data_IF_541359702022
#
_entry.id   IF_541359702022
#
_cell.length_a   1.000
_cell.length_b   1.000
_cell.length_c   1.000
_cell.angle_alpha   90.00
_cell.angle_beta   90.00
_cell.angle_gamma   90.00
#
_symmetry.space_group_name_H-M   'P 1'
#
loop_
_entity.id
_entity.type
_entity.pdbx_description
1 polymer ?
#
# COMPACT_ATOMS: atom_id res chain seq x y z
N UNK A 1 10.06 0.81 1.59
CA UNK A 1 8.10 1.10 1.48
C UNK A 1 7.77 2.25 1.98
N UNK A 2 7.44 3.06 1.82
CA UNK A 2 6.44 4.34 2.15
C UNK A 2 5.13 3.37 2.56
N UNK A 3 4.57 4.22 3.78
CA UNK A 3 3.29 3.77 4.65
C UNK A 3 2.33 4.12 3.53
N UNK A 4 0.91 4.13 3.40
CA UNK A 4 0.11 4.32 3.09
C UNK A 4 -0.81 5.62 3.69
N UNK A 5 -0.89 6.60 2.54
CA UNK A 5 -1.56 8.03 3.21
C UNK A 5 -2.67 7.95 2.46
N UNK A 6 -3.99 8.50 3.79
CA UNK A 6 -5.13 8.68 3.13
C UNK A 6 -5.16 10.15 3.32
N UNK A 7 -6.43 10.63 2.25
CA UNK A 7 -6.69 11.88 2.28
C UNK A 7 -8.26 12.00 2.47
N UNK A 8 -8.93 13.21 2.76
CA UNK A 8 -10.11 13.32 3.01
C UNK A 8 -10.41 14.63 2.14
N UNK A 9 -11.76 14.27 1.05
CA UNK A 9 -12.16 15.74 0.88
C UNK A 9 -12.86 16.74 1.83
N UNK A 10 -12.34 17.66 1.94
CA UNK A 10 -13.43 18.40 2.79
C UNK A 10 -14.63 19.59 2.22
N UNK A 11 -16.04 19.39 3.33
CA UNK A 11 -17.31 19.85 2.79
C UNK A 11 -17.68 20.97 3.56
N UNK A 12 -17.29 22.32 3.27
CA UNK A 12 -17.23 23.50 3.84
C UNK A 12 -18.68 24.04 3.70
N UNK A 13 -19.67 24.10 5.37
CA UNK A 13 -20.39 24.40 5.37
C UNK A 13 -20.66 26.21 6.19
N UNK A 14 -21.57 26.87 5.20
CA UNK A 14 -21.30 28.33 6.03
C UNK A 14 -22.62 28.30 6.85
N UNK A 15 -22.58 28.94 8.04
CA UNK A 15 -24.03 29.05 9.06
C UNK A 15 -23.98 30.35 9.26
N UNK A 16 -23.96 31.39 8.67
CA UNK A 16 -24.28 32.86 9.38
C UNK A 16 -22.69 33.37 9.71
N UNK A 17 -22.82 33.50 10.82
CA UNK A 17 -21.13 34.06 10.52
C UNK A 17 -19.97 32.94 11.12
N UNK A 18 -20.22 31.58 11.02
CA UNK A 18 -19.62 30.43 11.48
C UNK A 18 -19.39 29.54 10.24
N UNK A 19 -18.76 28.76 9.95
CA UNK A 19 -17.62 27.70 9.11
C UNK A 19 -17.94 26.22 10.03
N UNK A 20 -18.49 25.54 9.10
CA UNK A 20 -18.38 24.21 9.84
C UNK A 20 -17.71 23.09 8.15
N UNK A 21 -16.68 22.51 8.94
CA UNK A 21 -15.84 21.43 8.38
C UNK A 21 -16.40 19.97 8.24
N UNK A 22 -17.02 19.43 7.53
CA UNK A 22 -16.89 17.93 7.51
C UNK A 22 -16.46 17.53 6.27
N UNK A 23 -16.03 16.23 6.63
CA UNK A 23 -15.15 15.13 5.99
C UNK A 23 -15.67 14.82 4.84
N UNK A 24 -15.74 14.31 3.53
CA UNK A 24 -16.23 13.85 2.49
C UNK A 24 -15.55 12.68 2.19
N UNK A 25 -15.70 12.66 0.78
CA UNK A 25 -14.90 11.26 0.65
C UNK A 25 -13.27 11.22 0.82
N UNK A 26 -12.66 9.94 1.09
CA UNK A 26 -11.63 9.67 1.19
C UNK A 26 -10.78 9.07 0.01
N UNK A 27 -8.87 9.51 -0.14
CA UNK A 27 -8.72 8.87 -1.34
C UNK A 27 -7.16 8.39 -0.93
N UNK A 28 -7.09 6.91 -1.42
CA UNK A 28 -5.61 6.61 -1.17
C UNK A 28 -5.07 7.21 -1.75
N UNK A 29 -3.35 7.48 -1.58
CA UNK A 29 -2.55 8.38 -2.08
C UNK A 29 -1.33 7.14 -2.58
N UNK A 30 -1.01 7.07 -3.92
CA UNK A 30 0.06 5.91 -4.14
C UNK A 30 1.18 6.01 -3.07
N UNK A 31 1.45 4.26 -2.95
CA UNK A 31 2.80 3.91 -2.40
C UNK A 31 3.68 4.05 -2.84
N UNK A 32 5.27 3.69 -2.56
CA UNK A 32 6.72 3.61 -3.63
C UNK A 32 7.09 2.54 -2.99
N UNK A 33 7.36 1.32 -3.17
CA UNK A 33 8.26 0.66 -3.18
C UNK A 33 9.43 0.37 -3.72
N UNK A 34 10.87 0.39 -3.16
CA UNK A 34 11.62 0.18 -3.54
C UNK A 34 12.26 -1.08 -3.40
N UNK A 35 12.65 -1.99 -4.23
CA UNK A 35 12.64 -3.32 -3.94
C UNK A 35 14.37 -3.51 -4.59
N UNK A 36 15.42 -4.13 -3.85
CA UNK A 36 16.46 -4.86 -4.38
C UNK A 36 16.44 -6.11 -5.20
N UNK A 37 17.89 -5.87 -5.92
CA UNK A 37 17.22 -6.65 -7.11
C UNK A 37 18.14 -7.78 -6.63
N UNK A 38 18.42 -8.91 -7.31
CA UNK A 38 19.51 -10.37 -6.78
C UNK A 38 20.32 -10.24 -8.45
N UNK A 39 21.68 -10.69 -8.41
CA UNK A 39 22.79 -10.85 -9.14
C UNK A 39 21.66 -12.14 -10.29
N UNK A 40 20.63 -12.81 -10.21
CA UNK A 40 20.29 -13.35 -10.88
C UNK A 40 18.66 -12.52 -11.54
N UNK A 41 18.69 -11.13 -11.10
CA UNK A 41 17.54 -10.92 -11.63
C UNK A 41 16.57 -11.17 -11.41
N UNK A 42 16.19 -11.91 -10.47
CA UNK A 42 14.93 -12.67 -10.38
C UNK A 42 13.12 -12.02 -9.11
N UNK A 43 13.45 -10.73 -9.21
CA UNK A 43 12.66 -9.46 -8.87
C UNK A 43 12.16 -8.98 -10.07
N UNK A 44 13.32 -8.79 -11.34
CA UNK A 44 12.99 -7.90 -12.46
C UNK A 44 12.34 -8.85 -12.74
N UNK A 45 12.48 -10.21 -12.77
CA UNK A 45 11.46 -10.96 -14.02
C UNK A 45 9.95 -11.07 -12.94
N UNK A 46 10.07 -11.35 -11.79
CA UNK A 46 9.03 -11.34 -10.98
C UNK A 46 7.81 -10.04 -11.28
N UNK A 47 8.56 -8.82 -11.27
CA UNK A 47 7.83 -7.63 -11.46
C UNK A 47 7.56 -7.62 -13.10
N UNK A 48 8.19 -7.95 -14.05
CA UNK A 48 7.70 -7.98 -15.17
C UNK A 48 6.61 -9.21 -15.79
N UNK A 49 6.66 -9.87 -14.82
CA UNK A 49 5.55 -11.08 -15.13
C UNK A 49 4.28 -10.21 -14.73
N UNK A 50 4.61 -9.56 -13.69
CA UNK A 50 3.23 -8.84 -13.38
C UNK A 50 2.58 -8.01 -13.82
N UNK A 51 3.38 -6.92 -14.88
CA UNK A 51 3.35 -5.97 -15.83
C UNK A 51 2.47 -6.60 -16.75
N UNK A 52 3.11 -7.79 -17.41
CA UNK A 52 2.42 -8.63 -18.53
C UNK A 52 1.03 -8.55 -18.27
N UNK A 53 0.69 -9.11 -16.96
CA UNK A 53 -0.47 -9.81 -15.99
C UNK A 53 -1.81 -8.23 -16.67
N UNK A 54 -0.99 -7.11 -17.05
CA UNK A 54 -1.86 -5.97 -16.66
C UNK A 54 -1.52 -5.50 -18.07
N UNK A 55 -0.69 -5.45 -19.14
CA UNK A 55 -0.69 -5.30 -20.73
C UNK A 55 0.44 -6.42 -21.09
N UNK A 56 -0.36 -7.19 -22.22
CA UNK A 56 0.68 -7.90 -22.75
C UNK A 56 1.29 -6.54 -23.93
N UNK A 57 2.68 -6.54 -23.97
CA UNK A 57 3.51 -5.48 -24.86
C UNK A 57 3.94 -5.98 -25.87
N UNK A 58 3.77 -7.46 -26.02
CA UNK A 58 3.92 -7.20 -27.76
C UNK A 58 2.67 -7.58 -28.43
N UNK A 59 1.31 -7.60 -28.09
CA UNK A 59 0.20 -7.03 -28.73
C UNK A 59 -0.47 -5.80 -28.33
N UNK A 60 0.39 -5.54 -27.45
CA UNK A 60 -0.37 -3.90 -27.02
C UNK A 60 -1.92 -4.11 -26.31
N UNK A 61 -2.12 -5.51 -25.57
CA UNK A 61 -3.39 -5.38 -25.02
C UNK A 61 -3.44 -5.51 -24.12
N UNK A 62 -4.81 -4.86 -23.61
CA UNK A 62 -4.81 -4.90 -22.20
C UNK A 62 -5.79 -6.36 -21.45
N UNK A 63 -5.89 -6.42 -20.23
CA UNK A 63 -6.18 -7.12 -19.42
C UNK A 63 -7.96 -6.94 -19.15
N UNK A 64 -8.50 -7.66 -19.83
CA UNK A 64 -10.01 -7.50 -20.00
C UNK A 64 -10.61 -7.45 -18.61
N UNK A 65 -10.32 -7.35 -17.74
CA UNK A 65 -10.81 -6.95 -16.37
C UNK A 65 -9.93 -6.76 -15.57
N UNK A 66 -10.08 -6.34 -14.37
CA UNK A 66 -9.25 -5.75 -13.23
C UNK A 66 -8.74 -7.21 -12.13
N UNK A 67 -9.51 -8.19 -12.21
CA UNK A 67 -9.41 -9.31 -11.43
C UNK A 67 -8.31 -9.82 -11.95
N UNK A 68 -7.97 -9.69 -13.10
CA UNK A 68 -6.78 -10.50 -13.98
C UNK A 68 -5.52 -10.27 -13.65
N UNK A 69 -5.43 -8.66 -13.04
CA UNK A 69 -3.86 -8.30 -12.52
C UNK A 69 -4.07 -7.97 -11.17
N UNK A 70 -4.81 -7.13 -10.92
CA UNK A 70 -4.83 -7.01 -8.81
C UNK A 70 -4.63 -7.85 -8.30
N UNK A 71 -3.88 -7.41 -7.92
CA UNK A 71 -2.93 -8.20 -6.38
C UNK A 71 -3.30 -7.72 -4.93
N UNK A 72 -2.70 -8.37 -4.17
CA UNK A 72 -2.92 -7.97 -3.01
C UNK A 72 -1.18 -8.35 -2.23
N UNK A 73 -1.03 -6.67 -1.57
CA UNK A 73 0.44 -6.82 -0.86
C UNK A 73 0.33 -6.51 0.48
N UNK A 74 1.00 -7.68 1.24
CA UNK A 74 1.45 -7.30 3.00
C UNK A 74 2.96 -6.77 3.12
N UNK A 75 3.18 -6.19 3.97
CA UNK A 75 4.33 -5.97 4.16
C UNK A 75 3.68 -5.18 5.84
N UNK A 76 5.31 -5.84 6.69
CA UNK A 76 5.39 -6.12 8.07
C UNK A 76 6.41 -5.15 8.54
N UNK A 77 6.17 -4.09 9.48
CA UNK A 77 7.46 -3.34 10.10
C UNK A 77 7.87 -4.54 11.04
N UNK A 78 9.21 -4.90 11.20
CA UNK A 78 9.93 -5.38 12.20
C UNK A 78 10.46 -4.81 13.13
N UNK A 79 10.62 -5.10 14.39
CA UNK A 79 11.50 -4.53 15.10
C UNK A 79 12.58 -4.72 15.23
N UNK A 80 13.59 -4.96 14.13
CA UNK A 80 14.73 -4.66 14.01
C UNK A 80 15.72 -5.70 15.44
N UNK A 81 15.34 -6.87 16.17
CA UNK A 81 15.89 -7.59 17.32
C UNK A 81 16.44 -8.42 16.74
N UNK A 82 17.62 -8.62 16.89
CA UNK A 82 19.02 -9.27 16.58
C UNK A 82 19.55 -10.35 17.36
N UNK A 83 18.51 -10.88 17.86
CA UNK A 83 18.38 -11.96 19.30
C UNK A 83 18.49 -13.02 18.41
N UNK A 84 18.23 -14.50 19.16
CA UNK A 84 18.24 -15.55 18.64
C UNK A 84 16.81 -16.04 18.09
N UNK A 85 16.10 -15.20 18.72
CA UNK A 85 14.48 -14.86 17.99
C UNK A 85 14.37 -14.56 17.06
N UNK A 86 13.16 -15.05 16.06
CA UNK A 86 12.80 -14.70 14.82
C UNK A 86 12.53 -12.30 15.45
N UNK A 87 12.75 -11.71 14.36
CA UNK A 87 12.08 -10.44 14.79
C UNK A 87 10.37 -10.42 14.95
N UNK A 88 10.08 -9.49 15.97
CA UNK A 88 9.03 -9.16 16.58
C UNK A 88 7.67 -8.20 15.05
N UNK A 89 6.86 -8.77 15.16
CA UNK A 89 6.28 -7.43 13.97
C UNK A 89 5.70 -6.60 14.77
N UNK A 90 6.10 -5.32 14.64
CA UNK A 90 5.49 -3.90 15.01
C UNK A 90 4.20 -4.03 14.49
N UNK A 91 3.74 -4.08 13.25
CA UNK A 91 2.69 -3.25 12.55
C UNK A 91 2.73 -3.91 11.16
N UNK A 92 1.52 -4.47 10.78
CA UNK A 92 1.41 -5.08 9.39
C UNK A 92 0.06 -4.25 8.53
N UNK A 93 0.79 -3.78 7.43
CA UNK A 93 -0.20 -3.29 6.34
C UNK A 93 -0.53 -4.40 5.29
N UNK A 94 -1.87 -4.10 4.83
CA UNK A 94 -2.37 -4.94 3.96
C UNK A 94 -3.38 -3.97 2.75
N UNK A 95 -2.41 -3.88 1.83
CA UNK A 95 -3.04 -3.35 0.47
C UNK A 95 -4.30 -4.12 -0.29
N UNK A 96 -5.22 -3.67 -0.62
CA UNK A 96 -6.01 -4.24 -1.71
C UNK A 96 -6.45 -3.61 -2.89
N UNK A 97 -6.65 -4.49 -4.01
CA UNK A 97 -6.70 -4.17 -5.33
C UNK A 97 -5.55 -3.39 -6.02
N UNK A 98 -4.21 -4.08 -5.93
CA UNK A 98 -2.88 -3.18 -5.86
C UNK A 98 -3.13 -3.02 -7.31
N UNK A 99 -2.34 -2.47 -8.34
CA UNK A 99 -1.66 -2.64 -9.55
C UNK A 99 -0.48 -1.77 -9.70
N UNK A 100 0.26 -1.93 -10.39
CA UNK A 100 1.61 -1.51 -10.99
C UNK A 100 1.35 -0.07 -11.79
N UNK A 101 1.03 0.97 -11.48
CA UNK A 101 1.28 2.33 -11.61
C UNK A 101 2.60 2.77 -12.37
N UNK A 102 3.51 2.84 -11.99
CA UNK A 102 5.37 2.83 -12.48
C UNK A 102 6.07 2.23 -12.38
N UNK A 103 6.83 1.69 -13.35
CA UNK A 103 8.19 0.43 -12.55
C UNK A 103 9.40 1.41 -12.99
N UNK A 104 10.09 1.65 -11.96
CA UNK A 104 11.59 2.34 -12.98
C UNK A 104 12.46 1.22 -12.39
N UNK A 105 13.33 0.50 -13.44
CA UNK A 105 14.30 -0.72 -13.68
C UNK A 105 15.79 0.15 -12.86
N UNK A 106 15.49 1.98 -12.84
CA UNK A 106 16.75 2.45 -12.28
C UNK A 106 17.72 2.33 -13.59
N UNK A 107 19.40 3.23 -13.42
CA UNK A 107 20.26 2.79 -14.32
C UNK A 107 21.25 1.95 -13.90
N UNK A 108 21.70 0.66 -14.64
CA UNK A 108 23.06 0.16 -14.19
C UNK A 108 24.25 0.63 -14.63
N UNK A 109 25.10 1.03 -13.36
CA UNK A 109 26.31 1.51 -13.05
C UNK A 109 26.98 0.17 -12.79
N UNK A 110 28.16 0.12 -13.71
CA UNK A 110 29.25 -0.79 -13.07
C UNK A 110 30.33 -0.04 -12.23
N UNK A 111 30.39 1.35 -11.94
CA UNK A 111 31.02 1.77 -11.35
C UNK A 111 30.98 1.97 -10.34
N UNK A 112 29.68 1.48 -9.44
CA UNK A 112 29.78 1.46 -7.94
C UNK A 112 29.07 0.38 -7.55
N UNK A 113 29.62 -0.04 -5.95
CA UNK A 113 29.42 -1.63 -5.73
C UNK A 113 28.05 -1.07 -5.48
N UNK A 114 26.89 -0.26 -5.78
CA UNK A 114 25.70 -0.60 -5.33
C UNK A 114 24.93 -1.91 -5.69
N UNK A 115 23.57 -2.28 -5.04
CA UNK A 115 22.71 -2.99 -5.25
C UNK A 115 21.94 -2.58 -6.29
N UNK A 116 21.64 -3.38 -7.43
CA UNK A 116 20.79 -2.52 -8.36
C UNK A 116 19.29 -2.54 -7.51
N UNK A 117 18.35 -1.83 -7.87
CA UNK A 117 17.24 -1.53 -6.98
C UNK A 117 15.78 -0.99 -8.15
N UNK A 118 14.78 -1.41 -7.78
CA UNK A 118 13.91 -1.19 -8.52
C UNK A 118 12.58 -0.39 -7.90
N UNK A 119 12.31 0.89 -8.06
CA UNK A 119 11.51 1.38 -7.63
C UNK A 119 10.25 1.40 -8.29
N UNK A 120 8.93 0.61 -7.83
CA UNK A 120 7.78 0.40 -7.97
C UNK A 120 6.84 1.70 -7.48
N UNK A 121 5.78 1.99 -8.43
CA UNK A 121 4.73 3.23 -7.67
C UNK A 121 3.50 1.79 -7.55
N UNK A 122 3.12 1.76 -6.84
CA UNK A 122 1.95 0.86 -6.57
C UNK A 122 0.40 1.94 -6.46
N UNK A 123 -0.26 1.56 -7.06
CA UNK A 123 -1.74 2.18 -6.47
C UNK A 123 -2.81 0.91 -6.24
N UNK A 124 -3.64 0.98 -5.08
CA UNK A 124 -4.60 0.53 -4.23
C UNK A 124 -5.56 1.58 -4.12
N UNK A 125 -6.57 0.00 -3.91
CA UNK A 125 -8.25 0.74 -3.51
C UNK A 125 -8.16 0.92 -2.47
N UNK A 126 -7.58 -0.25 -1.47
CA UNK A 126 -7.80 0.20 0.33
C UNK A 126 -6.57 -0.38 0.95
N UNK A 127 -6.23 0.14 1.93
CA UNK A 127 -5.59 -0.62 2.76
C UNK A 127 -5.59 -0.50 4.21
N UNK A 128 -5.54 -1.80 5.22
CA UNK A 128 -5.67 -1.53 6.58
C UNK A 128 -4.77 -2.46 7.05
N UNK A 129 -4.35 -1.55 8.15
CA UNK A 129 -3.30 -1.98 9.29
C UNK A 129 -3.71 -2.22 10.22
N UNK A 130 -2.76 -3.56 10.38
CA UNK A 130 -2.89 -4.16 11.98
C UNK A 130 -1.55 -4.10 12.85
N UNK A 131 -1.96 -3.19 13.66
CA UNK A 131 -0.98 -2.67 14.78
C UNK A 131 -0.71 -4.34 15.95
N UNK A 132 0.61 -4.35 16.47
CA UNK A 132 0.84 -5.04 17.46
C UNK A 132 -0.44 -5.57 18.51
N UNK A 133 -0.95 -6.33 18.86
CA UNK A 133 -1.61 -6.69 20.20
C UNK A 133 -3.15 -6.11 19.70
N UNK A 134 -3.72 -5.49 18.84
CA UNK A 134 -5.13 -4.67 18.57
C UNK A 134 -5.88 -5.90 17.19
N UNK A 135 -7.02 -5.54 17.10
CA UNK A 135 -7.90 -5.44 15.84
C UNK A 135 -7.32 -4.53 15.02
N UNK A 136 -7.72 -4.84 14.09
CA UNK A 136 -7.08 -3.91 12.62
C UNK A 136 -7.39 -2.99 12.60
N UNK A 137 -7.23 -1.83 12.08
CA UNK A 137 -7.37 -0.90 11.96
C UNK A 137 -8.28 -0.64 11.07
N UNK A 138 -9.51 -0.23 10.55
CA UNK A 138 -10.28 -0.28 9.57
C UNK A 138 -10.66 -1.31 9.52
N UNK A 139 -10.87 -2.87 10.05
CA UNK A 139 -11.19 -3.79 10.66
C UNK A 139 -12.38 -3.41 11.70
N UNK A 140 -13.54 -3.63 11.33
CA UNK A 140 -14.59 -4.14 12.70
C UNK A 140 -14.22 -2.72 13.86
N UNK A 141 -13.79 -1.67 13.84
CA UNK A 141 -13.16 -0.68 14.75
C UNK A 141 -14.62 -0.10 14.61
N UNK A 142 -15.58 -0.87 15.22
CA UNK A 142 -16.69 0.54 15.83
C UNK A 142 -17.54 1.34 15.11
N UNK A 143 -17.09 0.30 13.40
CA UNK A 143 -18.35 1.20 12.34
C UNK A 143 -19.09 0.14 12.33
N UNK A 144 -20.02 0.91 13.62
CA UNK A 144 -21.28 0.63 13.78
C UNK A 144 -22.29 -0.44 12.88
N UNK A 145 -22.33 -0.90 12.81
CA UNK A 145 -23.32 -1.94 13.01
C UNK A 145 -23.22 -2.21 14.76
N UNK A 146 -23.97 -1.58 15.33
CA UNK A 146 -24.56 -2.01 17.04
C UNK A 146 -23.30 -2.37 17.91
N UNK A 147 -22.18 -2.15 17.42
CA UNK A 147 -21.05 -2.03 18.31
C UNK A 147 -20.87 -0.77 18.67
N UNK A 148 -21.25 -0.45 19.70
CA UNK A 148 -21.14 0.91 20.68
C UNK A 148 -19.92 1.27 20.91
N UNK A 149 -19.27 2.09 20.60
CA UNK A 149 -17.36 2.48 20.93
C UNK A 149 -18.09 2.65 22.45
N UNK A 150 -17.44 1.81 22.92
CA UNK A 150 -17.06 1.78 24.51
C UNK A 150 -16.29 2.06 24.73
N UNK A 151 -16.20 3.52 25.01
CA UNK A 151 -15.34 4.53 25.44
C UNK A 151 -15.64 5.54 25.54
N UNK A 152 -16.51 5.95 25.09
CA UNK A 152 -17.08 7.66 24.97
C UNK A 152 -18.38 7.49 25.63
N UNK A 153 -18.46 7.05 26.97
CA UNK A 153 -19.44 7.64 27.25
C UNK A 153 -19.56 7.01 28.94
N UNK A 154 -19.24 7.46 29.95
CA UNK A 154 -19.49 7.21 31.39
C UNK A 154 -19.54 9.07 31.83
#
# INVERSE_FOLDING_TARGET
VARPQVQFTEITILIYNSTLYLAGKHAWQNTTINLRDDAQGNVAKLVGEQLQKQMDFVNQASAGSGQDYKFTVRYQVLDGNNGASAPGVLETWELYGCFLQTVNYNTLNYGTNEAVTIALTVRYDNAVQTPVDSSGVGIQVGRGVGTSVTGFGS
#
